data_IF_133331171909
#
_entry.id   IF_133331171909
#
_cell.length_a   1.000
_cell.length_b   1.000
_cell.length_c   1.000
_cell.angle_alpha   90.00
_cell.angle_beta   90.00
_cell.angle_gamma   90.00
#
_symmetry.space_group_name_H-M   'P 1'
#
loop_
_entity.id
_entity.type
_entity.pdbx_description
1 polymer ?
#
# COMPACT_ATOMS: atom_id res chain seq x y z
N UNK A 1 11.45 -11.23 -12.59
CA UNK A 1 10.09 -11.74 -12.82
C UNK A 1 9.96 -10.64 -14.02
N UNK A 2 9.21 -11.15 -15.41
CA UNK A 2 8.76 -10.25 -16.30
C UNK A 2 7.23 -9.42 -15.34
N UNK A 3 7.11 -7.74 -15.40
CA UNK A 3 5.80 -7.62 -14.32
C UNK A 3 5.17 -7.31 -15.67
N UNK A 4 3.67 -7.17 -15.39
CA UNK A 4 2.55 -7.18 -16.27
C UNK A 4 2.27 -5.44 -16.93
N UNK A 5 2.53 -4.61 -16.04
CA UNK A 5 2.39 -3.31 -15.73
C UNK A 5 3.15 -2.30 -15.55
N UNK A 6 3.39 -1.13 -16.20
CA UNK A 6 4.79 -0.32 -15.46
C UNK A 6 4.40 0.21 -13.65
N UNK A 7 5.22 0.81 -13.31
CA UNK A 7 4.66 1.27 -11.52
C UNK A 7 3.85 2.57 -12.06
N UNK A 8 3.99 3.45 -13.40
CA UNK A 8 3.23 4.83 -13.71
C UNK A 8 2.09 3.77 -13.83
N UNK A 9 1.81 3.25 -14.48
CA UNK A 9 0.91 2.59 -15.03
C UNK A 9 0.14 1.79 -13.85
N UNK A 10 0.61 1.18 -13.30
CA UNK A 10 0.01 0.71 -11.38
C UNK A 10 -0.21 2.02 -10.87
N UNK A 11 -0.06 3.24 -10.61
CA UNK A 11 -0.42 4.25 -10.05
C UNK A 11 -1.45 4.62 -10.49
N UNK A 12 -2.16 4.65 -11.41
CA UNK A 12 -2.81 5.78 -12.46
C UNK A 12 -3.86 4.20 -11.83
N UNK A 13 -3.99 3.05 -12.38
CA UNK A 13 -5.08 2.00 -12.32
C UNK A 13 -5.38 1.29 -10.42
N UNK A 14 -4.68 1.51 -9.88
CA UNK A 14 -4.69 1.04 -8.73
C UNK A 14 -5.08 1.98 -7.58
N UNK A 15 -6.10 3.30 -7.30
CA UNK A 15 -5.95 4.20 -6.38
C UNK A 15 -5.67 3.47 -5.12
N UNK A 16 -6.45 2.19 -4.68
CA UNK A 16 -6.22 1.62 -3.46
C UNK A 16 -5.51 0.83 -2.59
N UNK A 17 -4.02 1.47 -3.54
CA UNK A 17 -2.62 0.68 -3.14
C UNK A 17 -2.16 1.76 -1.67
N UNK A 18 -1.21 1.08 -1.09
CA UNK A 18 -1.48 1.52 0.18
C UNK A 18 -0.30 1.62 1.03
N UNK A 19 0.34 2.66 0.48
CA UNK A 19 1.87 3.10 0.74
C UNK A 19 2.28 4.50 1.91
N UNK A 20 3.17 4.80 2.62
CA UNK A 20 3.36 6.18 3.15
C UNK A 20 3.38 7.05 1.91
N UNK A 21 3.50 6.79 0.84
CA UNK A 21 3.21 7.89 -0.37
C UNK A 21 1.97 7.95 -0.72
N UNK A 22 0.70 6.79 -0.76
CA UNK A 22 -0.21 7.44 -1.15
C UNK A 22 -1.37 6.73 0.34
N UNK A 23 -2.12 7.32 0.85
CA UNK A 23 -2.87 7.39 1.75
C UNK A 23 -3.93 6.90 1.29
N UNK A 24 -4.97 5.71 1.16
CA UNK A 24 -6.09 6.11 0.48
C UNK A 24 -7.27 6.45 1.18
N UNK A 25 -8.40 6.96 0.65
CA UNK A 25 -9.72 8.03 1.72
C UNK A 25 -10.16 7.04 2.63
N UNK A 26 -10.41 6.08 2.68
CA UNK A 26 -11.05 4.70 3.28
C UNK A 26 -10.03 5.18 4.98
N UNK A 27 -8.60 4.95 4.41
CA UNK A 27 -7.72 4.12 5.41
C UNK A 27 -7.52 5.41 6.46
N UNK A 28 -7.83 6.52 6.11
CA UNK A 28 -8.07 7.83 7.04
C UNK A 28 -9.33 7.63 8.22
N UNK A 29 -10.04 6.79 7.80
CA UNK A 29 -11.25 6.31 8.76
C UNK A 29 -10.86 5.46 9.91
N UNK A 30 -11.65 5.66 10.87
CA UNK A 30 -11.14 4.73 11.97
C UNK A 30 -12.14 3.48 12.06
N UNK A 31 -11.15 2.50 12.10
CA UNK A 31 -11.75 0.90 12.16
C UNK A 31 -11.72 0.17 13.42
N UNK A 32 -13.14 0.01 14.27
CA UNK A 32 -12.90 0.08 15.65
C UNK A 32 -11.95 0.67 16.86
N UNK A 33 -11.96 2.08 16.38
CA UNK A 33 -11.42 2.73 17.12
C UNK A 33 -9.57 3.14 16.90
N UNK A 34 -9.46 2.30 15.98
CA UNK A 34 -7.68 2.50 15.55
C UNK A 34 -7.74 2.85 13.79
N UNK A 35 -6.68 3.35 13.58
CA UNK A 35 -6.77 3.66 11.80
C UNK A 35 -5.70 2.67 11.40
N UNK A 36 -6.13 1.75 10.57
CA UNK A 36 -5.18 0.90 9.29
C UNK A 36 -3.70 1.87 9.33
N UNK A 37 -2.80 1.03 9.46
CA UNK A 37 -1.62 1.84 9.04
C UNK A 37 -0.92 1.00 7.57
N UNK A 38 -0.11 2.23 6.79
CA UNK A 38 0.50 1.70 5.73
C UNK A 38 1.06 0.44 5.34
N UNK A 39 0.71 -0.68 4.49
CA UNK A 39 1.41 -1.60 4.45
C UNK A 39 2.61 -1.74 4.17
N UNK A 40 3.34 -1.13 3.06
CA UNK A 40 4.56 -0.44 2.63
C UNK A 40 5.16 0.90 2.81
N UNK A 41 6.96 1.13 2.91
CA UNK A 41 7.13 2.32 2.85
C UNK A 41 7.43 3.07 1.81
N UNK A 42 6.51 2.60 0.54
CA UNK A 42 6.42 3.04 -0.79
C UNK A 42 5.92 3.12 -2.28
N UNK A 43 5.98 3.40 -3.17
CA UNK A 43 5.05 2.95 -4.57
C UNK A 43 5.64 1.99 -5.08
N UNK A 44 7.17 2.05 -4.79
CA UNK A 44 8.07 1.15 -5.19
C UNK A 44 7.90 -0.33 -4.80
N UNK A 45 8.21 0.24 -3.44
CA UNK A 45 8.01 -1.13 -2.73
C UNK A 45 6.67 -2.43 -2.47
N UNK A 46 5.45 -1.29 -2.47
CA UNK A 46 4.37 -1.91 -2.80
C UNK A 46 4.06 -2.59 -3.99
N UNK A 47 4.87 -2.31 -5.68
CA UNK A 47 4.54 -2.90 -6.77
C UNK A 47 5.41 -3.92 -6.85
N UNK A 48 6.48 -3.55 -6.15
CA UNK A 48 7.17 -4.88 -6.08
C UNK A 48 6.98 -6.48 -5.41
N UNK A 49 6.13 -5.84 -4.73
CA UNK A 49 5.36 -6.68 -3.43
C UNK A 49 3.81 -7.13 -3.82
N UNK A 50 3.43 -6.58 -4.49
CA UNK A 50 2.19 -6.88 -5.24
C UNK A 50 1.86 -7.77 -6.62
N UNK A 51 0.73 -8.49 -6.65
CA UNK A 51 0.95 -9.90 -7.99
C UNK A 51 -0.47 -8.89 -8.66
N UNK A 52 -0.25 -8.52 -10.08
CA UNK A 52 -1.22 -7.63 -10.71
C UNK A 52 -1.65 -8.54 -11.39
N UNK A 53 -3.06 -8.75 -12.12
CA UNK A 53 -3.71 -9.11 -13.35
C UNK A 53 -2.50 -9.87 -14.48
N UNK A 54 -3.04 -10.76 -14.79
CA UNK A 54 -2.34 -11.45 -15.83
C UNK A 54 -0.45 -11.59 -15.55
N UNK A 55 -0.63 -11.24 -14.22
CA UNK A 55 1.35 -12.30 -13.52
C UNK A 55 1.17 -13.49 -12.88
N UNK A 56 1.63 -14.51 -12.85
CA UNK A 56 2.18 -15.59 -12.89
C UNK A 56 1.51 -16.01 -11.80
N UNK A 57 -0.26 -16.64 -11.71
CA UNK A 57 -0.82 -16.91 -10.64
C UNK A 57 -2.09 -16.41 -10.32
N UNK A 58 -1.66 -15.08 -11.28
CA UNK A 58 -3.46 -14.13 -11.05
C UNK A 58 -3.94 -14.22 -12.19
N UNK A 59 -5.64 -14.46 -12.54
CA UNK A 59 -6.00 -14.18 -13.98
C UNK A 59 -5.94 -13.39 -14.66
N UNK A 60 -6.02 -13.01 -16.00
CA UNK A 60 -6.14 -11.53 -16.65
C UNK A 60 -7.42 -10.81 -16.46
N UNK A 61 -8.70 -11.56 -16.72
CA UNK A 61 -9.75 -10.94 -16.23
C UNK A 61 -10.39 -10.77 -14.31
N UNK A 62 -8.92 -11.04 -13.44
CA UNK A 62 -9.50 -10.35 -12.32
C UNK A 62 -9.44 -9.12 -12.38
N UNK A 63 -10.44 -8.69 -11.35
CA UNK A 63 -10.37 -6.91 -11.10
C UNK A 63 -9.34 -6.32 -9.91
N UNK A 64 -8.99 -7.45 -8.87
CA UNK A 64 -7.87 -7.12 -8.03
C UNK A 64 -6.70 -6.92 -8.10
N UNK A 65 -5.87 -6.66 -7.49
CA UNK A 65 -4.43 -6.95 -7.25
C UNK A 65 -4.75 -7.50 -5.86
N UNK A 66 -3.19 -8.71 -5.34
CA UNK A 66 -3.04 -9.14 -4.52
C UNK A 66 -1.52 -8.63 -3.82
N UNK A 67 -1.86 -8.07 -2.56
CA UNK A 67 -0.04 -7.22 -2.04
C UNK A 67 0.14 -8.00 -1.01
N UNK A 68 1.36 -8.55 -1.33
CA UNK A 68 2.11 -9.72 -0.54
C UNK A 68 3.06 -9.10 0.57
N UNK A 69 3.79 -9.59 1.58
CA UNK A 69 4.98 -9.11 2.09
C UNK A 69 4.78 -7.91 2.55
N UNK A 70 3.74 -7.57 3.13
CA UNK A 70 3.78 -5.90 3.57
C UNK A 70 5.07 -5.63 5.16
N UNK A 71 5.45 -4.93 4.91
CA UNK A 71 6.64 -4.57 5.67
C UNK A 71 5.92 -4.02 7.15
N UNK A 72 4.44 -2.85 6.65
CA UNK A 72 4.31 -2.61 8.14
C UNK A 72 5.00 -1.73 9.09
N UNK A 73 5.36 -0.20 7.82
CA UNK A 73 6.95 0.34 8.39
C UNK A 73 6.00 1.44 9.72
N UNK A 74 4.76 1.23 10.23
CA UNK A 74 4.53 1.78 11.28
C UNK A 74 3.63 1.28 12.02
N UNK A 75 3.83 -0.20 12.35
CA UNK A 75 3.08 -1.01 12.85
C UNK A 75 1.70 -1.52 11.69
N UNK A 76 0.97 -2.29 12.34
CA UNK A 76 -0.76 -3.00 11.18
C UNK A 76 -1.87 -1.52 11.82
N UNK A 77 -1.45 -1.49 12.83
CA UNK A 77 -2.74 -0.42 13.64
C UNK A 77 -2.02 0.87 14.07
N UNK A 78 -2.66 2.09 13.60
CA UNK A 78 -2.50 3.12 14.26
C UNK A 78 -3.41 3.73 14.87
N UNK A 79 -3.03 4.72 16.18
CA UNK A 79 -3.76 5.81 16.79
C UNK A 79 -4.43 7.05 16.63
N UNK A 80 -4.05 7.31 15.40
CA UNK A 80 -4.30 8.38 14.36
C UNK A 80 -4.09 8.46 13.02
N UNK A 81 -4.80 8.73 12.46
CA UNK A 81 -4.66 8.34 10.96
C UNK A 81 -3.18 9.12 10.72
N UNK A 82 -2.58 8.31 9.31
CA UNK A 82 -1.90 8.14 8.79
C UNK A 82 -1.68 9.87 7.74
N UNK A 83 -0.43 10.38 8.19
CA UNK A 83 -0.62 11.71 7.21
C UNK A 83 -0.51 11.57 6.11
N UNK A 84 -0.63 12.79 4.86
CA UNK A 84 -1.17 12.10 3.75
C UNK A 84 -0.13 12.36 2.76
N UNK A 85 1.13 12.38 2.93
CA UNK A 85 2.35 12.34 2.96
C UNK A 85 3.71 12.01 4.15
N UNK A 86 3.58 10.42 4.80
CA UNK A 86 4.48 10.64 5.84
C UNK A 86 5.99 10.19 5.15
N UNK A 87 6.54 11.64 5.12
CA UNK A 87 7.66 11.11 4.61
C UNK A 87 8.59 10.10 5.63
N UNK A 88 9.34 9.24 4.88
CA UNK A 88 9.59 8.17 5.95
C UNK A 88 10.02 8.48 7.25
N UNK A 89 10.78 9.67 7.40
CA UNK A 89 11.87 9.99 8.32
C UNK A 89 10.45 10.38 9.87
N UNK A 90 9.64 10.89 9.68
CA UNK A 90 8.98 11.88 10.33
C UNK A 90 7.85 10.99 11.51
N UNK A 91 8.49 9.26 11.49
CA UNK A 91 7.55 8.45 12.04
C UNK A 91 8.30 7.07 13.13
N UNK A 92 10.14 8.00 13.19
CA UNK A 92 10.53 7.38 13.44
C UNK A 92 10.38 7.33 15.64
N UNK A 93 9.28 7.70 15.91
CA UNK A 93 9.27 8.27 16.88
C UNK A 93 8.12 7.26 17.66
N UNK A 94 8.23 6.46 18.94
CA UNK A 94 7.50 6.38 19.45
C UNK A 94 7.28 3.93 19.13
N UNK A 95 8.43 4.02 19.40
CA UNK A 95 8.62 2.51 20.21
C UNK A 95 8.64 2.17 21.67
#
# INVERSE_FOLDING_TARGET
MKRAISLATAKAQYQQRYAMEHIPAWARKPCNGQFYAPGYVSDAEWYENTIFPGEKGKPRDDDHCESRNQSWPLGQWLKQPAPPYAAPHMWAAHK
#
